data_IF_222470299625
#
_entry.id   IF_222470299625
#
_cell.length_a   1.000
_cell.length_b   1.000
_cell.length_c   1.000
_cell.angle_alpha   90.00
_cell.angle_beta   90.00
_cell.angle_gamma   90.00
#
_symmetry.space_group_name_H-M   'P 1'
#
loop_
_entity.id
_entity.type
_entity.pdbx_description
1 polymer ?
#
# COMPACT_ATOMS: atom_id res chain seq x y z
N UNK A 1 14.03 49.81 32.80
CA UNK A 1 14.01 48.09 32.33
C UNK A 1 13.21 47.53 31.12
N UNK A 2 13.00 47.89 30.12
CA UNK A 2 12.06 47.28 29.69
C UNK A 2 12.76 47.17 28.24
N UNK A 3 13.64 46.89 27.25
CA UNK A 3 13.42 46.75 25.67
C UNK A 3 14.15 44.83 25.52
N UNK A 4 13.23 44.23 25.89
CA UNK A 4 13.47 43.17 25.23
C UNK A 4 12.70 41.87 24.67
N UNK A 5 11.67 42.82 24.17
CA UNK A 5 10.22 42.34 23.35
C UNK A 5 9.58 42.62 22.04
N UNK A 6 11.12 43.61 21.58
CA UNK A 6 10.95 43.90 20.08
C UNK A 6 11.79 43.94 19.11
N UNK A 7 12.61 42.25 19.35
CA UNK A 7 13.13 41.57 18.03
C UNK A 7 12.44 41.26 17.06
N UNK A 8 11.68 42.27 16.03
CA UNK A 8 10.50 41.41 15.28
C UNK A 8 10.90 40.38 14.61
N UNK A 9 10.76 38.60 14.84
CA UNK A 9 10.75 37.99 14.21
C UNK A 9 10.47 37.66 12.75
N UNK A 10 11.33 37.79 12.07
CA UNK A 10 10.98 37.68 10.75
C UNK A 10 10.98 36.42 9.80
N UNK A 11 9.69 35.70 10.25
CA UNK A 11 9.52 34.07 9.53
C UNK A 11 10.13 34.33 8.36
N UNK A 12 11.02 33.79 8.45
CA UNK A 12 11.65 33.12 7.16
C UNK A 12 10.82 32.36 5.96
N UNK A 13 10.87 33.18 4.64
CA UNK A 13 9.72 33.52 3.59
C UNK A 13 9.25 31.79 3.19
N UNK A 14 10.57 31.37 3.29
CA UNK A 14 10.52 29.81 3.21
C UNK A 14 9.82 28.74 4.26
N UNK A 15 9.55 29.48 5.66
CA UNK A 15 8.85 28.44 6.73
C UNK A 15 7.54 27.90 6.17
N UNK A 16 6.72 28.45 5.08
CA UNK A 16 5.38 28.02 4.89
C UNK A 16 5.54 26.86 3.89
N UNK A 17 6.47 27.03 3.02
CA UNK A 17 6.61 26.17 1.91
C UNK A 17 7.42 24.67 2.56
N UNK A 18 8.15 24.98 3.19
CA UNK A 18 9.18 23.31 3.94
C UNK A 18 7.79 23.28 4.98
N UNK A 19 6.79 23.99 5.75
CA UNK A 19 5.74 22.72 6.46
C UNK A 19 4.78 22.25 5.63
N UNK A 20 4.36 22.88 4.22
CA UNK A 20 3.55 22.25 3.56
C UNK A 20 4.15 20.55 2.90
N UNK A 21 5.74 21.10 2.73
CA UNK A 21 6.25 19.80 1.83
C UNK A 21 6.52 19.08 3.13
N UNK A 22 6.38 19.14 4.24
CA UNK A 22 6.67 18.48 5.28
C UNK A 22 5.20 17.68 5.42
N UNK A 23 4.15 18.45 5.83
CA UNK A 23 3.05 18.08 5.32
C UNK A 23 2.69 16.67 4.89
N UNK A 24 2.44 17.37 3.15
CA UNK A 24 2.25 16.38 1.96
C UNK A 24 3.22 15.17 2.34
N UNK A 25 4.33 15.64 2.61
CA UNK A 25 5.15 14.32 2.84
C UNK A 25 4.78 13.23 3.96
N UNK A 26 4.28 13.38 4.92
CA UNK A 26 3.94 12.80 5.65
C UNK A 26 2.42 12.02 5.59
N UNK A 27 1.63 12.54 5.04
CA UNK A 27 0.74 12.12 4.45
C UNK A 27 0.93 11.39 3.61
N UNK A 28 1.62 11.02 2.74
CA UNK A 28 1.64 10.35 1.08
C UNK A 28 2.36 8.74 1.89
N UNK A 29 3.44 9.49 3.04
CA UNK A 29 4.06 8.61 3.73
C UNK A 29 3.19 7.16 4.55
N UNK A 30 2.71 7.93 5.30
CA UNK A 30 1.30 7.12 5.92
C UNK A 30 0.44 6.56 5.05
N UNK A 31 -0.18 7.13 4.10
CA UNK A 31 -0.75 6.36 3.07
C UNK A 31 -0.07 4.98 2.02
N UNK A 32 1.03 5.14 2.11
CA UNK A 32 1.84 4.06 1.65
C UNK A 32 1.89 3.18 2.67
N UNK A 33 2.27 3.62 3.72
CA UNK A 33 2.14 2.49 5.20
C UNK A 33 0.90 1.54 4.76
N UNK A 34 -0.45 2.55 4.80
CA UNK A 34 -1.21 1.60 5.53
C UNK A 34 -1.68 0.85 4.10
N UNK A 35 -1.57 0.78 2.89
CA UNK A 35 -1.31 0.10 1.48
C UNK A 35 -0.80 -0.62 1.91
N UNK A 36 0.73 -0.15 2.21
CA UNK A 36 1.80 -1.42 2.64
C UNK A 36 0.99 -2.85 3.49
N UNK A 37 0.70 -2.54 4.44
CA UNK A 37 -0.09 -3.02 5.53
C UNK A 37 -1.01 -4.20 5.34
N UNK A 38 -2.25 -3.36 4.68
CA UNK A 38 -3.35 -3.89 3.74
C UNK A 38 -2.85 -4.91 2.66
N UNK A 39 -1.80 -4.79 1.52
CA UNK A 39 -1.54 -5.78 1.20
C UNK A 39 -0.69 -7.01 1.74
N UNK A 40 -0.15 -6.94 2.34
CA UNK A 40 0.82 -8.06 3.07
C UNK A 40 -0.48 -8.63 4.09
N UNK A 41 -1.36 -8.41 4.18
CA UNK A 41 -2.61 -8.74 4.90
C UNK A 41 -3.27 -9.75 3.57
N UNK A 42 -3.92 -8.78 2.46
CA UNK A 42 -4.44 -9.81 1.40
C UNK A 42 -3.56 -10.71 1.58
N UNK A 43 -2.28 -10.51 0.99
CA UNK A 43 -1.25 -11.44 0.80
C UNK A 43 -1.35 -13.06 1.18
N UNK A 44 -1.07 -12.51 2.66
CA UNK A 44 -1.55 -13.81 3.75
C UNK A 44 -2.70 -14.76 3.53
N UNK A 45 -3.45 -14.11 3.67
CA UNK A 45 -5.00 -14.52 3.10
C UNK A 45 -4.80 -15.58 2.23
N UNK A 46 -4.37 -14.78 0.90
CA UNK A 46 -4.41 -15.95 -1.01
C UNK A 46 -3.58 -16.47 -0.48
N UNK A 47 -2.26 -16.56 0.14
CA UNK A 47 -1.51 -17.16 0.36
C UNK A 47 -1.84 -18.89 1.00
N UNK A 48 -3.16 -18.56 2.52
CA UNK A 48 -4.02 -19.91 2.90
C UNK A 48 -4.91 -20.95 1.54
N UNK A 49 -4.91 -19.69 1.09
CA UNK A 49 -6.00 -20.21 -0.24
C UNK A 49 -5.74 -20.83 -1.63
N UNK A 50 -3.75 -20.91 -1.40
CA UNK A 50 -2.85 -21.64 -2.30
C UNK A 50 -2.63 -22.62 -1.88
N UNK A 51 -3.39 -23.16 -0.68
CA UNK A 51 -2.27 -24.64 -0.22
C UNK A 51 -2.86 -26.14 -1.05
N UNK A 52 -1.42 -26.72 -1.25
CA UNK A 52 -1.67 -28.12 -2.22
C UNK A 52 -3.20 -28.83 -1.87
N UNK A 53 -3.64 -28.57 -0.95
CA UNK A 53 -5.26 -29.33 -0.78
C UNK A 53 -6.31 -28.35 -0.78
N UNK A 54 -5.82 -27.23 -1.70
CA UNK A 54 -6.96 -26.49 -1.92
C UNK A 54 -6.69 -26.28 -3.44
N UNK A 55 -5.59 -26.24 -3.96
CA UNK A 55 -5.37 -26.61 -5.39
C UNK A 55 -5.74 -28.01 -5.61
N UNK A 56 -5.39 -29.20 -4.98
CA UNK A 56 -5.78 -30.32 -5.16
C UNK A 56 -7.79 -30.31 -5.51
N UNK A 57 -8.03 -29.76 -4.46
CA UNK A 57 -9.61 -29.76 -4.78
C UNK A 57 -10.06 -28.76 -5.75
N UNK A 58 -9.87 -28.34 -6.47
CA UNK A 58 -10.05 -26.76 -7.64
C UNK A 58 -9.80 -27.60 -8.31
N UNK A 59 -8.17 -28.55 -8.74
CA UNK A 59 -8.13 -29.22 -9.53
C UNK A 59 -9.09 -30.52 -9.94
N UNK A 60 -9.76 -31.35 -8.85
CA UNK A 60 -11.02 -32.12 -9.23
C UNK A 60 -12.00 -31.70 -9.31
N UNK A 61 -12.24 -29.92 -9.37
CA UNK A 61 -13.59 -29.79 -10.13
C UNK A 61 -13.32 -29.73 -11.96
N UNK A 62 -12.12 -29.57 -12.17
CA UNK A 62 -11.93 -29.76 -13.55
C UNK A 62 -11.43 -30.98 -14.36
N UNK A 63 -11.53 -32.38 -13.20
CA UNK A 63 -11.14 -33.16 -13.80
C UNK A 63 -12.33 -34.23 -15.45
N UNK A 64 -11.31 -34.41 -16.47
CA UNK A 64 -11.92 -34.20 -17.29
C UNK A 64 -12.52 -33.33 -18.37
N UNK A 65 -11.85 -32.48 -17.26
CA UNK A 65 -11.83 -30.89 -18.91
C UNK A 65 -10.32 -30.08 -19.04
N UNK A 66 -10.68 -29.11 -19.47
CA UNK A 66 -8.97 -28.38 -19.39
C UNK A 66 -9.08 -27.05 -18.20
N UNK A 67 -8.42 -27.07 -16.99
CA UNK A 67 -8.76 -25.69 -16.21
C UNK A 67 -8.43 -24.34 -17.13
N UNK A 68 -9.11 -23.76 -17.30
CA UNK A 68 -9.25 -22.52 -17.92
C UNK A 68 -8.06 -21.55 -17.39
N UNK A 69 -7.66 -22.00 -16.17
CA UNK A 69 -6.69 -20.87 -15.78
C UNK A 69 -5.55 -21.21 -15.90
N UNK A 70 -4.84 -22.17 -16.87
CA UNK A 70 -3.72 -22.93 -17.55
C UNK A 70 -3.70 -22.34 -18.89
N UNK A 71 -5.31 -21.65 -19.49
CA UNK A 71 -5.44 -21.46 -20.79
C UNK A 71 -4.39 -20.44 -21.32
N UNK A 72 -3.78 -20.10 -22.15
CA UNK A 72 -2.97 -19.24 -23.29
C UNK A 72 -3.71 -18.20 -23.22
N UNK A 73 -5.28 -17.88 -22.85
CA UNK A 73 -6.45 -16.62 -23.09
C UNK A 73 -5.90 -16.18 -21.24
N UNK A 74 -5.99 -16.77 -20.46
CA UNK A 74 -5.80 -16.41 -19.23
C UNK A 74 -4.40 -15.47 -18.75
N UNK A 75 -3.89 -14.10 -19.82
CA UNK A 75 -3.35 -13.02 -19.44
C UNK A 75 -3.01 -12.08 -17.80
N UNK A 76 -4.32 -12.67 -17.69
CA UNK A 76 -4.11 -11.97 -16.10
C UNK A 76 -3.73 -12.60 -14.90
N UNK A 77 -4.04 -13.79 -14.91
CA UNK A 77 -3.48 -14.93 -13.96
C UNK A 77 -3.29 -14.41 -12.43
N UNK A 78 -5.21 -14.45 -11.90
CA UNK A 78 -4.61 -14.40 -10.57
C UNK A 78 -4.89 -15.27 -9.99
#
# INVERSE_FOLDING_TARGET
>A
MSAILARGASTPRILPAVVVIGAVSAVGAYVRSQLQQESRAMDRYFSQYKSPESEASRARVFEGQSDPRKSVFNILSW
#
